data_IF_428753022581
#
_entry.id   IF_428753022581
#
_cell.length_a   1.000
_cell.length_b   1.000
_cell.length_c   1.000
_cell.angle_alpha   90.00
_cell.angle_beta   90.00
_cell.angle_gamma   90.00
#
_symmetry.space_group_name_H-M   'P 1'
#
loop_
_entity.id
_entity.type
_entity.pdbx_description
1 polymer ?
#
# COMPACT_ATOMS: atom_id res chain seq x y z
N UNK A 1 4.06 -3.08 -6.54
CA UNK A 1 3.00 -3.88 -6.69
C UNK A 1 3.29 -4.06 -8.30
N UNK A 2 2.59 -5.57 -8.58
CA UNK A 2 2.31 -6.16 -9.76
C UNK A 2 0.91 -6.50 -10.03
N UNK A 3 -0.29 -5.79 -10.75
CA UNK A 3 -1.40 -5.87 -11.10
C UNK A 3 -1.85 -6.42 -12.37
N UNK A 4 -2.29 -7.25 -12.59
CA UNK A 4 -3.03 -8.27 -14.08
C UNK A 4 -1.95 -8.31 -15.32
N UNK A 5 -0.44 -8.56 -14.67
CA UNK A 5 0.71 -8.87 -15.45
C UNK A 5 0.74 -10.13 -15.33
N UNK A 6 1.04 -11.28 -14.20
CA UNK A 6 1.64 -12.42 -13.94
C UNK A 6 -0.11 -13.50 -14.50
N UNK A 7 0.35 -14.32 -15.31
CA UNK A 7 -0.57 -15.10 -15.91
C UNK A 7 -1.24 -16.05 -15.20
N UNK A 8 -0.86 -16.48 -13.68
CA UNK A 8 -1.75 -17.18 -12.62
C UNK A 8 -2.29 -15.76 -11.52
N UNK A 9 -1.36 -14.83 -11.30
CA UNK A 9 -2.21 -14.52 -9.98
C UNK A 9 -1.87 -12.89 -10.40
N UNK A 10 -3.07 -12.58 -9.91
CA UNK A 10 -4.32 -11.17 -10.81
C UNK A 10 -3.28 -10.11 -9.85
N UNK A 11 -2.85 -10.22 -8.87
CA UNK A 11 -2.21 -9.18 -7.96
C UNK A 11 -0.89 -9.93 -7.29
N UNK A 12 0.31 -8.91 -7.26
CA UNK A 12 1.23 -9.63 -6.08
C UNK A 12 1.86 -8.03 -5.69
N UNK A 13 1.84 -8.29 -4.25
CA UNK A 13 2.20 -7.17 -3.43
C UNK A 13 3.52 -7.53 -2.63
N UNK A 14 4.05 -6.71 -2.53
CA UNK A 14 5.30 -6.78 -1.32
C UNK A 14 5.31 -5.29 -1.38
N UNK A 15 5.42 -5.46 0.33
CA UNK A 15 5.64 -3.77 0.87
C UNK A 15 6.43 -4.07 2.17
N UNK A 16 6.54 -3.12 2.76
CA UNK A 16 7.18 -2.92 4.15
C UNK A 16 6.42 -1.96 4.80
N UNK A 17 5.99 -2.05 6.29
CA UNK A 17 5.53 -1.16 7.21
C UNK A 17 6.58 -0.70 8.14
N UNK A 18 6.70 0.94 8.44
CA UNK A 18 7.46 1.08 8.82
C UNK A 18 6.41 1.69 9.93
N UNK A 19 7.04 2.01 10.89
CA UNK A 19 6.22 2.09 12.28
C UNK A 19 6.96 2.51 13.93
N UNK A 20 6.61 3.03 14.41
CA UNK A 20 7.63 3.35 15.67
C UNK A 20 7.11 2.37 16.46
N UNK A 21 8.27 1.78 16.93
CA UNK A 21 8.32 0.25 18.23
C UNK A 21 7.10 0.20 19.14
N UNK A 22 6.99 1.71 19.55
CA UNK A 22 6.24 1.72 20.56
C UNK A 22 4.25 1.82 20.32
N UNK A 23 3.97 1.39 18.99
CA UNK A 23 2.85 1.10 17.99
C UNK A 23 2.71 -0.78 17.66
N UNK A 24 3.02 -1.15 18.64
CA UNK A 24 2.98 -2.96 17.97
C UNK A 24 1.77 -3.13 17.01
N UNK A 25 1.57 -3.94 16.19
CA UNK A 25 0.85 -4.40 15.39
C UNK A 25 0.19 -5.83 16.12
N UNK A 26 -0.99 -6.08 15.75
CA UNK A 26 -0.82 -7.62 15.25
C UNK A 26 -0.85 -8.61 14.00
N UNK A 27 -0.23 -9.92 14.48
CA UNK A 27 0.34 -10.55 13.11
C UNK A 27 -1.62 -10.42 12.37
N UNK A 28 -0.60 -10.55 10.98
CA UNK A 28 -1.90 -10.92 9.88
C UNK A 28 -2.85 -11.74 10.27
N UNK A 29 -4.00 -11.72 10.39
CA UNK A 29 -5.04 -13.08 10.91
C UNK A 29 -6.58 -13.20 10.21
N UNK A 30 -7.64 -13.64 10.39
CA UNK A 30 -8.81 -13.27 9.94
C UNK A 30 -9.29 -13.09 11.70
N UNK A 31 -10.16 -11.51 11.29
CA UNK A 31 -10.46 -10.77 12.67
C UNK A 31 -11.95 -11.68 13.31
N UNK A 32 -11.71 -11.39 14.13
CA UNK A 32 -12.97 -11.61 15.11
C UNK A 32 -14.43 -11.26 14.64
N UNK A 33 -14.08 -10.17 14.99
CA UNK A 33 -15.20 -8.63 15.07
C UNK A 33 -15.61 -8.60 13.16
N UNK A 34 -14.58 -9.02 11.81
CA UNK A 34 -15.12 -8.94 10.56
C UNK A 34 -14.42 -10.50 10.05
N UNK A 35 -14.59 -11.58 9.86
CA UNK A 35 -14.16 -12.60 9.65
C UNK A 35 -13.80 -12.90 8.44
N UNK A 36 -14.42 -12.40 7.49
CA UNK A 36 -13.89 -11.87 6.13
C UNK A 36 -12.57 -11.59 5.85
N UNK A 37 -11.90 -10.96 6.69
CA UNK A 37 -10.86 -9.74 6.62
C UNK A 37 -9.55 -10.28 7.04
N UNK A 38 -9.13 -10.63 6.19
CA UNK A 38 -6.94 -10.67 6.81
C UNK A 38 -6.34 -10.18 6.46
N UNK A 39 -5.84 -9.63 7.81
CA UNK A 39 -4.87 -8.69 7.46
C UNK A 39 -4.29 -8.45 9.46
N UNK A 40 -3.37 -7.60 9.35
CA UNK A 40 -2.72 -7.30 10.57
C UNK A 40 -3.38 -5.97 11.35
N UNK A 41 -3.63 -5.69 12.36
CA UNK A 41 -4.51 -4.83 13.02
C UNK A 41 -3.43 -3.32 14.37
N UNK A 42 -3.98 -2.60 14.15
CA UNK A 42 -3.52 -1.69 15.03
C UNK A 42 -4.28 -1.99 15.65
N UNK A 43 -3.92 -2.10 17.25
CA UNK A 43 -4.23 -2.12 18.76
C UNK A 43 -4.71 -0.67 18.85
N UNK A 44 -4.57 -0.01 18.70
CA UNK A 44 -4.91 1.35 19.21
C UNK A 44 -5.87 2.01 18.87
N UNK A 45 -6.22 1.87 17.19
CA UNK A 45 -6.90 2.33 16.43
C UNK A 45 -7.90 1.18 15.90
N UNK A 46 -7.61 0.59 15.52
CA UNK A 46 -8.93 -0.96 15.33
C UNK A 46 -8.33 -0.94 13.72
N UNK A 47 -7.86 -0.13 13.09
CA UNK A 47 -8.08 -0.32 11.63
C UNK A 47 -6.37 -1.14 11.35
N UNK A 48 -6.16 -1.21 9.49
CA UNK A 48 -5.03 -1.53 9.46
C UNK A 48 -4.54 -0.75 8.41
N UNK A 49 -3.46 -1.32 7.74
CA UNK A 49 -2.38 -0.43 6.44
C UNK A 49 -2.30 -1.62 5.02
N UNK A 50 -2.99 -2.43 5.30
CA UNK A 50 -2.81 -3.83 4.22
C UNK A 50 -3.76 -4.69 4.49
N UNK A 51 -4.88 -4.98 3.88
CA UNK A 51 -5.67 -6.39 4.05
C UNK A 51 -6.17 -6.78 3.02
N UNK A 52 -6.68 -8.10 2.84
CA UNK A 52 -7.50 -8.62 1.84
C UNK A 52 -8.93 -9.35 2.59
N UNK A 53 -9.88 -9.39 1.61
CA UNK A 53 -11.29 -10.37 2.21
C UNK A 53 -11.60 -11.64 1.01
N UNK A 54 -11.87 -12.72 1.99
CA UNK A 54 -12.16 -13.66 1.29
C UNK A 54 -13.26 -14.00 0.11
N UNK A 55 -13.54 -12.08 -0.24
CA UNK A 55 -14.44 -11.91 -1.45
C UNK A 55 -13.84 -11.58 -2.40
N UNK A 56 -11.73 -11.49 -2.34
CA UNK A 56 -11.29 -10.98 -3.12
C UNK A 56 -10.85 -9.11 -3.23
N UNK A 57 -11.44 -8.72 -2.48
CA UNK A 57 -11.27 -7.08 -1.65
C UNK A 57 -9.78 -6.98 -1.55
N UNK A 58 -8.95 -6.10 -1.90
CA UNK A 58 -8.07 -5.58 -1.29
C UNK A 58 -7.59 -4.15 -0.74
N UNK A 59 -7.21 -4.00 -0.26
CA UNK A 59 -6.73 -2.33 0.17
C UNK A 59 -5.59 -2.26 0.81
N UNK A 60 -4.65 -0.88 0.48
CA UNK A 60 -3.61 -0.80 1.12
C UNK A 60 -3.20 0.22 1.23
N UNK A 61 -2.65 1.57 2.40
CA UNK A 61 -2.39 2.49 2.50
C UNK A 61 -1.10 2.99 3.01
N UNK A 62 -0.43 3.89 2.01
CA UNK A 62 0.40 4.70 2.78
C UNK A 62 0.38 6.13 2.29
N UNK A 63 1.29 6.37 3.73
CA UNK A 63 0.70 8.12 4.27
C UNK A 63 1.96 8.93 2.99
N UNK A 64 0.94 9.35 2.89
CA UNK A 64 1.81 11.06 1.77
C UNK A 64 2.50 11.87 2.86
N UNK A 65 3.75 12.35 2.71
CA UNK A 65 4.76 12.92 3.30
C UNK A 65 5.06 13.95 2.23
N UNK A 66 5.22 15.20 3.07
CA UNK A 66 5.53 16.60 2.69
C UNK A 66 5.36 17.12 3.88
N UNK A 67 6.88 17.79 4.49
CA UNK A 67 6.96 18.19 5.90
C UNK A 67 6.51 19.95 5.81
N UNK A 68 6.24 20.17 4.41
CA UNK A 68 5.69 21.74 4.40
C UNK A 68 4.37 22.00 4.67
N UNK A 69 3.72 20.81 4.27
CA UNK A 69 2.09 21.23 4.25
C UNK A 69 1.96 20.57 6.16
N UNK A 70 0.88 21.08 6.23
CA UNK A 70 0.11 20.83 7.61
C UNK A 70 -1.15 20.33 6.99
N UNK A 71 -1.17 18.69 7.74
CA UNK A 71 -2.31 18.24 7.95
C UNK A 71 -3.05 18.07 8.90
N UNK A 72 -4.39 17.80 8.94
CA UNK A 72 -5.54 17.60 9.48
C UNK A 72 -4.66 16.84 10.56
N UNK A 73 -5.30 16.79 12.16
CA UNK A 73 -4.93 15.69 12.91
C UNK A 73 -6.81 14.94 12.89
N UNK A 74 -6.74 14.68 12.07
CA UNK A 74 -8.21 13.72 11.76
C UNK A 74 -8.22 12.31 12.59
N UNK A 75 -8.83 11.27 11.87
CA UNK A 75 -9.62 9.99 12.61
C UNK A 75 -7.56 9.32 11.64
N UNK A 76 -7.83 8.02 12.78
CA UNK A 76 -6.32 6.99 11.84
C UNK A 76 -6.55 6.75 10.45
N UNK A 77 -5.89 7.11 9.27
CA UNK A 77 -5.94 6.33 7.72
C UNK A 77 -6.22 4.85 7.89
N UNK A 78 -5.60 4.45 8.77
CA UNK A 78 -5.77 2.56 8.88
C UNK A 78 -7.72 2.39 8.69
N UNK A 79 -8.23 3.37 9.07
CA UNK A 79 -9.85 3.12 9.65
C UNK A 79 -10.38 3.29 7.61
N UNK A 80 -9.74 3.85 6.64
CA UNK A 80 -10.37 3.63 5.53
C UNK A 80 -9.64 2.06 5.14
N UNK A 81 -8.89 2.20 5.15
CA UNK A 81 -8.10 0.45 4.61
C UNK A 81 -9.65 -0.36 5.19
N UNK A 82 -9.65 -0.47 6.90
CA UNK A 82 -10.98 -1.34 6.18
C UNK A 82 -12.37 -1.01 6.20
N UNK A 83 -12.78 0.31 6.19
CA UNK A 83 -14.03 0.51 5.15
C UNK A 83 -13.98 0.33 3.68
N UNK A 84 -12.76 0.45 3.43
CA UNK A 84 -12.54 -0.37 1.71
C UNK A 84 -12.63 -1.69 1.77
N UNK A 85 -12.53 -2.52 2.78
CA UNK A 85 -12.31 -3.96 2.72
C UNK A 85 -13.64 -4.35 3.11
N UNK A 86 -14.81 -3.70 3.69
CA UNK A 86 -16.24 -3.82 4.38
C UNK A 86 -16.81 -3.22 2.69
N UNK A 87 -15.96 -2.78 1.57
CA UNK A 87 -16.87 -2.00 0.54
C UNK A 87 -17.86 -0.96 0.69
N UNK A 88 -17.58 0.20 2.00
CA UNK A 88 -17.93 1.27 2.39
C UNK A 88 -17.29 2.55 1.94
N UNK A 89 -16.39 2.51 1.59
CA UNK A 89 -15.36 3.78 1.35
C UNK A 89 -16.42 4.50 0.79
N UNK A 90 -15.78 6.18 1.50
CA UNK A 90 -16.54 7.11 0.82
C UNK A 90 -15.33 8.09 0.48
N UNK A 91 -15.19 8.20 -0.66
CA UNK A 91 -14.08 8.82 -0.82
C UNK A 91 -13.77 10.40 -1.27
N UNK A 92 -14.87 10.84 -1.11
CA UNK A 92 -15.38 12.42 -1.06
C UNK A 92 -15.08 13.12 0.07
N UNK A 93 -15.35 11.95 1.22
CA UNK A 93 -15.28 12.33 2.42
C UNK A 93 -13.46 12.42 3.21
N UNK A 94 -12.81 12.16 2.16
CA UNK A 94 -11.73 12.22 2.56
C UNK A 94 -10.90 13.29 3.20
N UNK A 95 -11.12 14.62 3.41
CA UNK A 95 -10.09 15.80 3.46
C UNK A 95 -10.04 15.98 4.96
N UNK A 96 -11.41 14.78 5.96
CA UNK A 96 -10.61 15.01 7.32
C UNK A 96 -9.29 14.48 7.66
N UNK A 97 -8.67 13.38 6.80
CA UNK A 97 -7.61 13.06 6.84
C UNK A 97 -6.59 13.35 6.58
N UNK A 98 -5.26 13.09 7.76
CA UNK A 98 -3.84 13.73 7.03
C UNK A 98 -3.41 12.81 5.76
N UNK A 99 -2.50 13.41 4.58
CA UNK A 99 -2.19 13.03 3.90
C UNK A 99 -1.64 11.62 3.10
N UNK A 100 -2.01 11.18 2.77
CA UNK A 100 -2.50 9.34 2.15
C UNK A 100 -2.80 8.99 0.47
N UNK A 101 -1.65 8.07 0.21
CA UNK A 101 -2.40 7.00 -0.53
C UNK A 101 -3.06 5.72 -0.24
N UNK A 102 -4.29 5.62 -1.15
CA UNK A 102 -4.90 4.34 -1.56
C UNK A 102 -5.08 3.88 -2.44
N UNK A 103 -4.69 2.21 -2.37
CA UNK A 103 -5.27 1.48 -3.68
C UNK A 103 -6.29 -0.05 -2.72
N UNK A 104 -7.13 0.33 -3.50
CA UNK A 104 -8.21 -0.28 -3.45
C UNK A 104 -9.31 -0.81 -4.02
N UNK A 105 -10.17 -2.05 -4.01
CA UNK A 105 -11.32 -2.55 -4.83
C UNK A 105 -11.43 -4.01 -4.75
N UNK A 106 -11.91 -4.33 -5.72
CA UNK A 106 -11.74 -6.20 -5.95
C UNK A 106 -10.47 -5.91 -6.58
N UNK A 107 -10.17 -7.79 -6.81
CA UNK A 107 -8.66 -8.25 -7.48
C UNK A 107 -9.08 -7.85 -9.26
N UNK A 108 -10.46 -7.92 -9.98
CA UNK A 108 -10.41 -7.59 -10.90
C UNK A 108 -10.73 -6.11 -11.04
N UNK A 109 -10.98 -5.14 -10.24
CA UNK A 109 -11.42 -3.66 -10.41
C UNK A 109 -10.65 -2.72 -9.05
N UNK A 110 -9.47 -2.81 -9.57
CA UNK A 110 -8.65 -1.63 -8.56
C UNK A 110 -8.40 -0.62 -8.67
N UNK A 111 -8.24 0.30 -7.85
CA UNK A 111 -8.64 1.65 -8.10
C UNK A 111 -7.19 2.25 -7.04
N UNK A 112 -6.74 3.83 -7.38
CA UNK A 112 -5.84 4.15 -6.86
C UNK A 112 -7.00 5.55 -6.08
N UNK A 113 -6.33 6.17 -4.91
CA UNK A 113 -7.24 7.25 -4.70
C UNK A 113 -5.87 8.12 -3.78
N UNK A 114 -5.78 9.17 -3.79
CA UNK A 114 -4.69 9.77 -2.89
C UNK A 114 -5.93 11.33 -2.50
N UNK A 115 -5.67 12.09 -1.18
CA UNK A 115 -6.47 13.10 -0.98
C UNK A 115 -5.69 14.31 -1.00
N UNK A 116 -4.69 13.91 -1.46
CA UNK A 116 -3.78 15.11 -2.00
C UNK A 116 -4.57 16.41 -3.11
N UNK A 117 -4.69 15.78 -3.85
CA UNK A 117 -5.18 16.15 -5.31
C UNK A 117 -6.44 15.43 -5.76
N UNK A 118 -6.77 14.73 -4.99
CA UNK A 118 -8.84 13.95 -5.06
C UNK A 118 -8.82 13.43 -5.91
N UNK A 119 -7.83 12.60 -6.06
CA UNK A 119 -7.70 11.86 -7.52
C UNK A 119 -8.50 10.48 -7.47
N UNK A 120 -9.51 9.76 -7.63
CA UNK A 120 -10.03 8.32 -7.79
C UNK A 120 -9.84 7.91 -8.98
N UNK A 121 -9.08 6.74 -9.60
CA UNK A 121 -9.28 6.50 -10.48
C UNK A 121 -8.90 4.80 -10.70
N UNK A 122 -9.28 4.21 -12.31
CA UNK A 122 -9.25 3.22 -11.89
C UNK A 122 -7.48 2.53 -11.94
N UNK A 123 -7.07 1.51 -11.24
CA UNK A 123 -5.59 1.32 -11.31
C UNK A 123 -5.53 0.42 -12.80
N UNK A 124 -4.03 1.09 -13.69
CA UNK A 124 -3.79 0.20 -14.89
C UNK A 124 -3.46 -0.66 -14.59
N UNK A 125 -3.09 -1.75 -15.55
CA UNK A 125 -2.34 -3.35 -15.52
C UNK A 125 -0.85 -2.55 -15.58
N UNK A 126 -0.17 -3.02 -14.76
CA UNK A 126 1.32 -3.06 -14.60
C UNK A 126 1.89 -3.05 -13.39
N UNK A 127 3.22 -2.49 -13.45
CA UNK A 127 4.09 -2.66 -12.14
C UNK A 127 3.94 -1.21 -11.65
N UNK A 128 3.36 -1.22 -10.25
CA UNK A 128 3.56 0.31 -9.80
C UNK A 128 4.25 0.10 -8.55
N UNK A 129 4.72 1.38 -7.92
CA UNK A 129 5.44 1.40 -7.19
C UNK A 129 4.68 2.78 -5.99
N UNK A 130 4.55 2.38 -4.94
CA UNK A 130 4.03 3.38 -3.96
C UNK A 130 4.96 3.41 -2.36
N UNK A 131 5.18 4.38 -2.43
CA UNK A 131 5.85 5.12 -1.48
C UNK A 131 5.18 6.36 -0.96
N UNK A 132 5.92 7.21 -0.11
CA UNK A 132 5.28 8.18 0.76
C UNK A 132 4.90 9.52 -0.03
N UNK A 133 4.70 9.65 -1.58
CA UNK A 133 4.65 10.56 -2.62
C UNK A 133 3.58 9.86 -3.23
N UNK A 134 3.10 10.34 -4.58
CA UNK A 134 1.75 9.79 -5.21
C UNK A 134 2.50 8.22 -6.18
N UNK A 135 1.44 7.70 -6.70
CA UNK A 135 2.04 6.80 -7.25
C UNK A 135 2.81 6.73 -8.42
N UNK A 136 3.80 5.61 -8.57
CA UNK A 136 5.08 6.01 -9.50
C UNK A 136 5.77 7.06 -9.67
N UNK A 137 5.66 7.82 -8.56
CA UNK A 137 6.51 8.35 -8.20
C UNK A 137 7.95 7.93 -8.23
N UNK A 138 8.88 8.67 -9.49
CA UNK A 138 10.21 7.75 -9.89
C UNK A 138 11.35 8.37 -8.98
N UNK A 139 11.28 7.99 -7.50
CA UNK A 139 12.27 7.72 -6.10
C UNK A 139 12.77 6.63 -6.66
N UNK A 140 14.25 7.12 -6.42
CA UNK A 140 15.60 5.45 -6.45
C UNK A 140 14.88 4.39 -6.07
N UNK A 141 14.37 4.58 -4.78
CA UNK A 141 13.76 2.88 -4.44
C UNK A 141 12.31 2.37 -5.02
N UNK A 142 11.67 3.44 -5.86
CA UNK A 142 10.75 3.12 -6.32
C UNK A 142 11.35 2.01 -7.69
N UNK A 143 11.88 3.37 -8.30
CA UNK A 143 12.67 2.75 -9.64
C UNK A 143 13.48 1.74 -9.39
N UNK A 144 14.04 1.18 -8.25
CA UNK A 144 15.04 -0.20 -8.26
C UNK A 144 13.99 -0.89 -8.06
N UNK A 145 13.08 -0.74 -6.75
CA UNK A 145 11.86 -2.30 -6.90
C UNK A 145 10.90 -2.34 -7.67
N UNK A 146 10.12 -1.57 -8.97
CA UNK A 146 9.68 -1.74 -10.19
C UNK A 146 10.70 -2.77 -11.05
N UNK A 147 11.93 -2.28 -11.53
CA UNK A 147 12.77 -2.99 -12.51
C UNK A 147 12.89 -4.56 -11.45
N UNK A 148 13.24 -4.51 -10.55
CA UNK A 148 13.63 -5.68 -9.81
C UNK A 148 12.68 -6.65 -9.69
N UNK A 149 11.39 -6.28 -9.18
CA UNK A 149 9.68 -6.80 -9.38
C UNK A 149 9.41 -7.38 -10.66
N UNK A 150 9.57 -6.85 -11.61
CA UNK A 150 9.85 -7.14 -12.93
C UNK A 150 10.96 -8.69 -13.16
N UNK A 151 11.90 -8.51 -13.26
CA UNK A 151 12.87 -9.33 -13.45
C UNK A 151 12.72 -10.79 -12.72
N UNK A 152 11.79 -10.26 -11.18
CA UNK A 152 11.47 -11.64 -10.15
C UNK A 152 10.10 -12.25 -10.90
N UNK A 153 9.00 -11.74 -11.77
CA UNK A 153 8.55 -12.09 -12.47
C UNK A 153 8.37 -13.12 -13.70
N UNK A 154 9.61 -12.74 -14.12
CA UNK A 154 9.70 -13.19 -15.28
C UNK A 154 10.56 -15.00 -14.58
N UNK A 155 10.91 -15.40 -13.42
CA UNK A 155 11.51 -16.65 -12.39
C UNK A 155 10.39 -17.72 -12.48
N UNK A 156 10.83 -18.31 -11.78
CA UNK A 156 9.94 -19.72 -11.28
C UNK A 156 8.98 -19.11 -10.24
N UNK A 157 7.77 -19.64 -10.22
CA UNK A 157 6.45 -19.05 -9.33
C UNK A 157 6.82 -19.25 -7.97
N UNK A 158 7.02 -20.59 -7.38
CA UNK A 158 7.48 -21.05 -5.94
C UNK A 158 8.73 -20.38 -5.93
N UNK A 159 9.54 -19.69 -6.37
CA UNK A 159 10.38 -19.19 -6.15
C UNK A 159 9.96 -17.87 -5.77
N UNK A 160 9.14 -16.74 -6.36
CA UNK A 160 8.73 -15.54 -6.25
C UNK A 160 8.54 -15.50 -4.85
N UNK A 161 7.97 -16.36 -3.58
CA UNK A 161 7.76 -15.55 -2.31
C UNK A 161 8.86 -15.23 -1.65
N UNK A 162 10.08 -16.01 -1.55
CA UNK A 162 11.35 -15.95 -0.97
C UNK A 162 12.43 -14.81 -1.50
N UNK A 163 12.28 -14.51 -3.29
CA UNK A 163 12.71 -13.26 -3.52
C UNK A 163 12.39 -11.97 -3.75
N UNK A 164 10.74 -11.90 -3.38
CA UNK A 164 10.03 -11.00 -3.14
C UNK A 164 10.25 -10.23 -1.45
N UNK A 165 10.77 -11.32 -0.34
CA UNK A 165 11.24 -11.16 0.66
C UNK A 165 12.58 -10.76 0.77
N UNK A 166 13.57 -11.38 -0.25
CA UNK A 166 15.14 -10.58 -0.32
C UNK A 166 14.99 -9.38 -0.76
N UNK A 167 14.01 -9.11 -1.78
CA UNK A 167 13.55 -7.20 -2.24
C UNK A 167 13.26 -6.64 -1.36
N UNK A 168 12.65 -7.08 -0.25
CA UNK A 168 11.83 -5.68 0.84
C UNK A 168 13.01 -5.92 2.13
N UNK A 169 14.12 -6.84 1.83
CA UNK A 169 15.43 -6.76 2.98
C UNK A 169 16.64 -6.05 2.18
N UNK A 170 16.41 -5.25 1.21
CA UNK A 170 17.54 -4.72 0.45
C UNK A 170 17.27 -2.72 1.27
N UNK A 171 18.77 -2.94 1.91
CA UNK A 171 18.73 -1.37 2.51
C UNK A 171 19.71 -0.84 2.14
N UNK A 172 20.07 -0.47 0.92
CA UNK A 172 20.93 0.14 0.43
C UNK A 172 20.14 1.35 -0.46
N UNK A 173 20.90 2.84 0.38
CA UNK A 173 20.84 3.95 0.41
C UNK A 173 21.39 4.55 -0.95
N UNK A 174 20.04 5.39 -1.22
CA UNK A 174 20.46 6.39 -2.71
C UNK A 174 21.50 7.06 -2.27
N UNK A 175 22.27 7.70 -3.27
CA UNK A 175 23.48 8.87 -2.63
C UNK A 175 22.15 10.34 -2.82
N UNK A 176 22.58 10.96 -1.80
CA UNK A 176 22.19 11.96 -1.15
C UNK A 176 21.40 13.12 -2.29
N UNK A 177 22.28 13.30 -3.33
CA UNK A 177 21.65 14.14 -4.93
C UNK A 177 20.72 13.72 -5.16
N UNK A 178 20.09 12.09 -4.97
CA UNK A 178 19.13 11.72 -5.66
C UNK A 178 17.96 11.39 -4.81
N UNK A 179 18.28 11.89 -3.49
CA UNK A 179 17.00 12.01 -2.53
C UNK A 179 15.98 12.88 -2.66
N UNK A 180 14.72 12.71 -2.89
CA UNK A 180 13.87 13.03 -2.83
C UNK A 180 13.66 14.64 -1.80
N UNK A 181 13.17 15.63 -1.94
CA UNK A 181 13.03 17.07 -1.21
C UNK A 181 11.58 16.73 -0.58
N UNK A 182 11.40 16.61 0.35
CA UNK A 182 10.11 15.94 1.08
C UNK A 182 9.79 17.67 2.11
N UNK A 183 10.88 18.38 2.49
CA UNK A 183 10.75 19.44 3.56
C UNK A 183 11.84 19.50 4.21
#
# INVERSE_FOLDING_TARGET
LAYKLHPRVPLIVAANRDEFLYRPPEPARFWSDSPDILAGRDKRAGGTWLGITRAGRFAAITNYRDMRMNFPQGPSRGILVRQALEGGIDTKSTKAYAGFNLIYGTIDDLRYHNNIEGVDEALRPGIHGLSNHFLDTPWPKVVMAKHELKALMEGPDAALPEALFTLLADDATAPDDQLPDTG
#
